data_IF_766148581021
#
_entry.id   IF_766148581021
#
_cell.length_a   1.000
_cell.length_b   1.000
_cell.length_c   1.000
_cell.angle_alpha   90.00
_cell.angle_beta   90.00
_cell.angle_gamma   90.00
#
_symmetry.space_group_name_H-M   'P 1'
#
loop_
_entity.id
_entity.type
_entity.pdbx_description
1 polymer ?
#
# COMPACT_ATOMS: atom_id res chain seq x y z
N UNK A 1 -3.03 -12.14 -33.29
CA UNK A 1 -2.46 -12.23 -32.32
C UNK A 1 -2.71 -10.86 -31.33
N UNK A 2 -2.82 -11.06 -29.86
CA UNK A 2 -3.37 -10.20 -29.42
C UNK A 2 -1.54 -9.62 -28.64
N UNK A 3 -1.84 -7.81 -28.10
CA UNK A 3 -0.37 -7.17 -28.12
C UNK A 3 -0.04 -7.54 -26.82
N UNK A 4 -0.92 -7.88 -25.92
CA UNK A 4 -0.47 -8.69 -24.47
C UNK A 4 0.34 -9.87 -24.23
N UNK A 5 0.30 -10.42 -25.24
CA UNK A 5 0.28 -12.28 -26.10
C UNK A 5 1.60 -12.28 -26.90
N UNK A 6 2.39 -11.68 -27.53
CA UNK A 6 3.61 -11.21 -28.86
C UNK A 6 4.79 -12.18 -28.23
N UNK A 7 5.28 -11.75 -26.96
CA UNK A 7 6.54 -12.55 -26.52
C UNK A 7 6.17 -14.01 -25.72
N UNK A 8 4.57 -14.47 -25.92
CA UNK A 8 4.49 -15.53 -24.78
C UNK A 8 5.05 -16.63 -25.31
N UNK A 9 6.08 -17.29 -24.38
CA UNK A 9 6.52 -18.99 -24.65
C UNK A 9 5.55 -19.62 -24.91
N UNK A 10 6.11 -20.77 -25.43
CA UNK A 10 5.28 -22.18 -25.43
C UNK A 10 5.37 -22.80 -24.01
N UNK A 11 6.41 -22.34 -23.74
CA UNK A 11 6.22 -23.26 -22.48
C UNK A 11 5.44 -22.47 -20.81
N UNK A 12 5.63 -21.37 -21.14
CA UNK A 12 4.73 -20.89 -20.51
C UNK A 12 3.44 -21.03 -20.44
N UNK A 13 2.85 -21.03 -21.66
CA UNK A 13 1.72 -21.44 -22.29
C UNK A 13 1.14 -22.60 -22.34
N UNK A 14 2.32 -23.77 -22.08
CA UNK A 14 2.03 -25.40 -21.31
C UNK A 14 1.42 -25.34 -20.30
N UNK A 15 2.76 -24.22 -19.29
CA UNK A 15 2.36 -24.39 -17.89
C UNK A 15 0.96 -24.12 -17.49
N UNK A 16 0.13 -22.90 -18.26
CA UNK A 16 -0.74 -22.61 -18.03
C UNK A 16 -1.83 -23.87 -18.35
N UNK A 17 -1.94 -24.26 -19.41
CA UNK A 17 -2.76 -25.31 -19.87
C UNK A 17 -2.84 -26.44 -19.22
N UNK A 18 -1.68 -26.94 -18.82
CA UNK A 18 -1.41 -28.01 -17.61
C UNK A 18 -1.78 -27.68 -16.10
N UNK A 19 -2.24 -26.66 -15.91
CA UNK A 19 -2.50 -25.68 -14.25
C UNK A 19 -4.10 -26.25 -14.94
N UNK A 20 -4.80 -25.51 -15.78
CA UNK A 20 -6.16 -25.34 -16.49
C UNK A 20 -6.72 -26.97 -16.44
N UNK A 21 -5.93 -27.70 -17.10
CA UNK A 21 -5.96 -29.68 -17.21
C UNK A 21 -5.92 -30.41 -15.76
N UNK A 22 -5.02 -29.81 -14.95
CA UNK A 22 -5.08 -30.56 -13.62
C UNK A 22 -4.13 -30.98 -13.39
N UNK A 23 -3.07 -30.48 -13.87
CA UNK A 23 -1.47 -30.78 -13.24
C UNK A 23 -1.55 -30.00 -12.03
N UNK A 24 -1.26 -30.19 -10.90
CA UNK A 24 -0.70 -29.57 -10.07
C UNK A 24 0.23 -29.95 -9.23
N UNK A 25 1.42 -29.34 -8.41
CA UNK A 25 2.67 -29.43 -8.04
C UNK A 25 2.54 -29.63 -6.87
N UNK A 26 1.38 -29.76 -6.14
CA UNK A 26 1.56 -30.28 -4.31
C UNK A 26 -0.12 -30.75 -4.42
N UNK A 27 -0.37 -31.05 -3.11
CA UNK A 27 -1.54 -31.99 -2.20
C UNK A 27 -2.41 -30.60 -1.48
N UNK A 28 -1.70 -29.44 -1.66
CA UNK A 28 -1.81 -27.90 -1.27
C UNK A 28 -3.16 -27.66 -2.24
N UNK A 29 -2.83 -27.98 -3.45
CA UNK A 29 -4.10 -27.63 -4.67
C UNK A 29 -5.53 -28.37 -4.95
N UNK A 30 -5.08 -29.51 -4.01
CA UNK A 30 -6.17 -30.97 -3.78
C UNK A 30 -8.03 -29.93 -4.24
N UNK A 31 -7.99 -28.55 -3.67
CA UNK A 31 -9.74 -27.05 -3.70
C UNK A 31 -10.23 -27.09 -5.11
N UNK A 32 -8.39 -27.00 -5.61
CA UNK A 32 -8.36 -26.47 -7.18
C UNK A 32 -9.28 -27.35 -8.22
N UNK A 33 -9.95 -27.36 -9.11
CA UNK A 33 -10.57 -28.13 -9.76
C UNK A 33 -10.48 -27.89 -11.35
N UNK A 34 -9.97 -29.01 -11.94
CA UNK A 34 -9.74 -28.38 -13.40
C UNK A 34 -10.50 -28.13 -14.26
N UNK A 35 -11.06 -27.30 -15.00
CA UNK A 35 -11.44 -27.16 -16.24
C UNK A 35 -11.82 -27.00 -17.85
N UNK A 36 -10.49 -27.63 -18.20
CA UNK A 36 -10.05 -28.09 -19.35
C UNK A 36 -9.72 -29.42 -19.14
N UNK A 37 -9.68 -30.04 -20.70
CA UNK A 37 -9.15 -31.62 -21.03
C UNK A 37 -8.18 -31.14 -22.16
N UNK A 38 -6.62 -31.94 -21.62
CA UNK A 38 -5.81 -31.32 -22.53
C UNK A 38 -5.55 -32.85 -23.28
N UNK A 39 -5.88 -33.02 -24.21
CA UNK A 39 -5.10 -34.45 -25.45
C UNK A 39 -3.78 -33.56 -25.75
N UNK A 40 -2.49 -34.28 -24.99
CA UNK A 40 -0.98 -34.04 -25.56
C UNK A 40 -0.54 -34.50 -26.68
N UNK A 41 -1.14 -35.92 -26.81
CA UNK A 41 -0.58 -36.38 -28.15
C UNK A 41 -1.25 -35.66 -29.38
N UNK A 42 -2.58 -34.82 -29.54
CA UNK A 42 -3.39 -34.43 -30.69
C UNK A 42 -3.43 -33.06 -30.02
N UNK A 43 -3.28 -32.34 -29.16
CA UNK A 43 -2.64 -30.87 -29.08
C UNK A 43 -4.31 -30.37 -28.38
N UNK A 44 -5.77 -31.51 -28.86
CA UNK A 44 -6.92 -30.90 -28.77
C UNK A 44 -7.25 -30.20 -27.30
N UNK A 45 -7.75 -29.44 -26.99
CA UNK A 45 -8.47 -28.72 -25.98
C UNK A 45 -9.77 -28.76 -26.08
N UNK A 46 -10.49 -29.51 -24.97
CA UNK A 46 -12.18 -29.37 -24.58
C UNK A 46 -12.48 -28.81 -22.98
N UNK A 47 -13.28 -28.04 -22.79
CA UNK A 47 -13.76 -27.72 -21.92
C UNK A 47 -14.44 -28.76 -21.10
N UNK A 48 -14.35 -29.09 -19.50
CA UNK A 48 -15.11 -29.67 -18.83
C UNK A 48 -16.50 -29.39 -18.79
N UNK A 49 -17.61 -30.37 -18.00
CA UNK A 49 -18.75 -29.91 -17.54
C UNK A 49 -18.70 -28.58 -16.57
N UNK A 50 -19.57 -27.94 -17.10
CA UNK A 50 -19.50 -27.04 -16.62
C UNK A 50 -18.68 -25.64 -16.99
N UNK A 51 -17.62 -25.24 -17.54
CA UNK A 51 -16.74 -24.76 -17.93
C UNK A 51 -16.77 -23.70 -18.74
N UNK A 52 -17.79 -23.44 -19.64
CA UNK A 52 -18.57 -22.20 -20.21
C UNK A 52 -19.39 -21.78 -19.55
N UNK A 53 -20.24 -22.44 -18.47
CA UNK A 53 -20.95 -21.33 -17.30
C UNK A 53 -20.11 -20.64 -16.52
N UNK A 54 -18.77 -21.45 -16.03
CA UNK A 54 -18.12 -20.85 -15.62
C UNK A 54 -17.58 -19.33 -16.00
N UNK A 55 -17.04 -19.52 -17.56
CA UNK A 55 -16.17 -18.35 -18.51
C UNK A 55 -17.60 -17.32 -18.79
N UNK A 56 -18.76 -17.41 -18.90
CA UNK A 56 -19.56 -16.78 -18.96
C UNK A 56 -19.82 -16.00 -17.82
N UNK A 57 -20.00 -16.24 -16.45
CA UNK A 57 -20.36 -15.65 -15.36
C UNK A 57 -19.49 -14.99 -15.14
N UNK A 58 -18.06 -15.37 -14.81
CA UNK A 58 -16.76 -14.95 -14.26
C UNK A 58 -16.23 -13.75 -15.75
N UNK A 59 -16.77 -13.34 -16.03
CA UNK A 59 -16.87 -12.51 -17.64
C UNK A 59 -16.04 -11.49 -17.14
N UNK A 60 -14.78 -10.82 -16.76
CA UNK A 60 -13.94 -9.37 -16.93
C UNK A 60 -12.64 -9.72 -16.15
N UNK A 61 -12.00 -8.83 -16.03
CA UNK A 61 -10.36 -8.83 -15.57
C UNK A 61 -10.65 -8.04 -14.16
N UNK A 62 -11.67 -7.42 -13.67
CA UNK A 62 -12.15 -6.72 -12.37
C UNK A 62 -12.34 -7.34 -11.61
N UNK A 63 -11.26 -7.23 -10.21
CA UNK A 63 -11.27 -7.84 -9.47
C UNK A 63 -12.37 -7.29 -8.40
N UNK A 64 -12.75 -8.93 -8.09
CA UNK A 64 -13.97 -8.37 -6.87
C UNK A 64 -13.41 -7.79 -5.62
N UNK A 65 -12.70 -6.53 -5.13
CA UNK A 65 -12.40 -6.07 -4.02
C UNK A 65 -13.35 -4.81 -3.59
N UNK A 66 -13.15 -5.29 -2.09
CA UNK A 66 -14.68 -5.19 -0.97
C UNK A 66 -13.63 -3.82 0.02
N UNK A 67 -14.97 -3.40 0.71
CA UNK A 67 -14.35 -2.42 1.51
C UNK A 67 -14.94 -3.44 2.84
N UNK A 68 -14.10 -3.34 3.72
CA UNK A 68 -15.10 -4.62 4.88
C UNK A 68 -15.32 -3.37 6.13
N UNK A 69 -16.97 -3.30 6.26
CA UNK A 69 -17.05 -2.43 7.37
C UNK A 69 -16.89 -3.10 8.27
N UNK A 70 -16.81 -2.06 9.66
CA UNK A 70 -16.15 -2.51 11.11
C UNK A 70 -17.49 -2.27 11.79
N UNK A 71 -17.74 -3.15 12.81
CA UNK A 71 -18.58 -2.72 13.65
C UNK A 71 -18.24 -3.16 15.23
N UNK A 72 -18.88 -2.28 15.85
CA UNK A 72 -19.27 -3.46 17.45
C UNK A 72 -20.20 -4.32 17.27
N UNK A 73 -20.33 -5.23 18.68
CA UNK A 73 -21.14 -6.35 18.43
C UNK A 73 -22.78 -6.41 19.09
N UNK A 74 -23.22 -5.07 18.96
CA UNK A 74 -24.07 -4.54 19.21
C UNK A 74 -24.69 -3.79 18.01
N UNK A 75 -24.06 -4.08 16.67
CA UNK A 75 -24.07 -3.97 14.85
C UNK A 75 -24.05 -2.15 14.91
N UNK A 76 -23.15 -1.54 15.48
CA UNK A 76 -23.13 0.02 15.43
C UNK A 76 -21.74 0.10 14.62
N UNK A 77 -21.77 0.87 13.51
CA UNK A 77 -20.82 0.72 12.48
C UNK A 77 -19.68 1.73 12.97
N UNK A 78 -18.68 1.30 13.11
CA UNK A 78 -17.37 2.34 13.48
C UNK A 78 -16.45 3.02 12.57
N UNK A 79 -16.68 1.89 11.47
CA UNK A 79 -15.50 2.43 10.07
C UNK A 79 -15.23 1.04 8.92
N UNK A 80 -14.65 1.36 8.21
CA UNK A 80 -14.12 0.46 7.21
C UNK A 80 -12.55 -0.13 7.43
N UNK A 81 -12.94 -1.27 7.10
CA UNK A 81 -11.15 -1.76 6.32
C UNK A 81 -11.44 -2.27 4.75
N UNK A 82 -9.83 -1.78 4.17
CA UNK A 82 -9.24 -2.78 3.40
C UNK A 82 -9.56 -3.90 3.17
N UNK A 83 -9.77 -4.62 2.25
CA UNK A 83 -9.70 -6.20 2.21
C UNK A 83 -8.44 -7.04 2.10
N UNK A 84 -7.33 -6.65 2.01
CA UNK A 84 -6.32 -6.66 2.06
C UNK A 84 -5.62 -6.86 3.50
N UNK A 85 -5.93 -5.80 4.38
CA UNK A 85 -5.87 -5.50 5.56
C UNK A 85 -6.55 -6.36 6.44
N UNK A 86 -7.44 -6.65 5.89
CA UNK A 86 -8.47 -7.61 6.89
C UNK A 86 -8.19 -9.19 6.41
N UNK A 87 -7.72 -9.30 5.37
CA UNK A 87 -6.78 -10.45 4.86
C UNK A 87 -5.53 -10.89 5.92
N UNK A 88 -4.58 -10.19 6.12
CA UNK A 88 -3.90 -10.22 6.90
C UNK A 88 -3.99 -10.23 8.35
N UNK A 89 -5.36 -9.66 8.67
CA UNK A 89 -5.22 -9.98 10.15
C UNK A 89 -5.85 -10.66 11.06
N UNK A 90 -5.76 -11.21 12.11
CA UNK A 90 -6.28 -12.07 12.91
C UNK A 90 -7.36 -12.04 14.45
N UNK A 91 -8.17 -12.83 14.41
CA UNK A 91 -9.10 -12.67 15.73
C UNK A 91 -8.25 -12.36 16.27
N UNK A 92 -8.61 -11.34 17.54
CA UNK A 92 -7.71 -10.78 19.01
C UNK A 92 -6.22 -9.63 18.90
N UNK A 93 -6.37 -9.79 17.50
CA UNK A 93 -5.36 -8.91 17.24
C UNK A 93 -6.51 -7.26 17.06
N UNK A 94 -5.31 -6.14 17.54
CA UNK A 94 -5.54 -4.90 17.84
C UNK A 94 -5.28 -4.04 16.65
N UNK A 95 -5.87 -2.99 16.08
CA UNK A 95 -5.55 -2.01 15.03
C UNK A 95 -6.28 -0.37 15.23
N UNK A 96 -5.53 0.67 14.40
CA UNK A 96 -5.91 1.81 14.72
C UNK A 96 -6.78 2.08 13.87
N UNK A 97 -8.09 2.56 14.33
CA UNK A 97 -8.78 3.43 13.39
C UNK A 97 -9.37 4.49 13.80
N UNK A 98 -8.96 5.94 12.90
CA UNK A 98 -9.12 7.28 13.72
C UNK A 98 -8.00 7.16 14.72
N UNK A 99 -8.02 7.82 16.01
CA UNK A 99 -7.65 7.93 17.06
C UNK A 99 -7.67 7.06 17.62
N UNK A 100 -7.98 5.72 17.89
CA UNK A 100 -8.40 4.61 18.82
C UNK A 100 -8.23 3.19 18.03
N UNK A 101 -7.44 2.58 19.42
CA UNK A 101 -6.80 0.93 19.17
C UNK A 101 -8.72 0.23 19.29
N UNK A 102 -8.81 -0.62 18.17
CA UNK A 102 -9.94 -1.81 18.46
C UNK A 102 -9.39 -3.26 18.64
N UNK A 103 -9.92 -3.84 18.75
CA UNK A 103 -9.58 -5.39 19.11
C UNK A 103 -10.74 -6.60 17.90
N UNK A 104 -10.29 -7.29 17.06
CA UNK A 104 -10.99 -7.71 16.70
C UNK A 104 -11.50 -8.97 17.50
N UNK A 105 -12.75 -9.27 17.22
CA UNK A 105 -13.51 -10.15 18.00
C UNK A 105 -13.71 -11.62 16.93
N UNK A 106 -14.18 -10.81 15.96
CA UNK A 106 -14.67 -12.02 14.86
C UNK A 106 -14.29 -11.26 13.40
N UNK A 107 -14.29 -12.51 12.19
CA UNK A 107 -14.02 -11.79 11.23
C UNK A 107 -14.48 -12.64 9.78
N UNK A 108 -16.17 -12.20 9.42
CA UNK A 108 -16.85 -12.69 8.58
C UNK A 108 -16.72 -12.23 7.31
N UNK A 109 -17.44 -12.86 6.37
CA UNK A 109 -17.27 -12.73 4.98
C UNK A 109 -17.48 -10.98 4.60
N UNK A 110 -18.68 -10.48 5.34
CA UNK A 110 -18.82 -9.25 4.87
C UNK A 110 -18.33 -8.16 5.65
N UNK A 111 -18.37 -8.10 7.09
CA UNK A 111 -17.57 -7.22 7.98
C UNK A 111 -16.75 -8.03 8.74
N UNK A 112 -15.88 -7.06 9.80
CA UNK A 112 -14.98 -7.11 10.77
C UNK A 112 -15.93 -6.41 12.29
N UNK A 113 -16.03 -7.57 13.45
CA UNK A 113 -16.15 -7.32 14.74
C UNK A 113 -15.42 -6.95 15.59
N UNK A 114 -15.81 -5.80 16.33
CA UNK A 114 -14.33 -5.17 16.92
C UNK A 114 -14.81 -4.69 18.34
N UNK A 115 -14.05 -5.02 19.22
CA UNK A 115 -14.13 -4.11 20.79
C UNK A 115 -12.97 -3.00 21.17
N UNK A 116 -13.69 -1.77 21.42
CA UNK A 116 -12.37 -1.14 21.89
C UNK A 116 -10.99 -1.78 22.85
N UNK A 117 -10.30 -1.51 22.41
CA UNK A 117 -8.90 -1.92 23.30
C UNK A 117 -8.12 -0.42 23.20
N UNK A 118 -8.66 0.49 24.35
CA UNK A 118 -7.63 1.76 25.07
C UNK A 118 -6.13 1.20 25.48
N UNK A 119 -5.32 1.69 25.38
CA UNK A 119 -3.83 1.44 26.03
C UNK A 119 -3.10 0.15 25.24
N UNK A 120 -4.10 -0.18 24.10
CA UNK A 120 -3.11 -1.66 23.53
C UNK A 120 -2.43 -0.42 22.37
N UNK A 121 -1.06 -1.46 22.02
CA UNK A 121 -0.79 -1.00 20.68
C UNK A 121 -1.74 -1.67 19.56
N UNK A 122 -2.10 -0.82 18.55
CA UNK A 122 -2.76 -1.11 17.33
C UNK A 122 -1.60 -0.99 15.82
N UNK A 123 -1.76 -2.35 14.88
CA UNK A 123 -1.11 -2.27 13.93
C UNK A 123 -2.01 -1.15 13.27
N UNK A 124 -1.01 -0.31 12.08
CA UNK A 124 -1.55 1.07 11.64
C UNK A 124 -2.20 0.10 10.31
N UNK A 125 -3.57 0.33 10.01
CA UNK A 125 -4.23 0.00 9.01
C UNK A 125 -3.61 0.76 7.53
N UNK A 126 -3.51 -0.33 6.63
CA UNK A 126 -3.13 0.28 5.18
C UNK A 126 -4.51 0.21 4.52
N UNK A 127 -4.09 1.59 3.18
CA UNK A 127 -5.61 1.29 2.24
C UNK A 127 -4.61 1.72 1.30
N UNK A 128 -4.75 0.51 0.42
CA UNK A 128 -4.58 0.47 -0.75
C UNK A 128 -5.90 1.17 -1.74
N UNK A 129 -5.75 2.31 -1.91
CA UNK A 129 -6.22 3.59 -2.50
C UNK A 129 -6.32 2.70 -4.56
N UNK A 130 -7.44 3.08 -5.25
CA UNK A 130 -7.56 2.24 -6.33
C UNK A 130 -6.53 2.59 -8.09
N UNK A 131 -5.49 1.81 -7.59
CA UNK A 131 -4.59 2.21 -8.63
C UNK A 131 -2.89 1.39 -8.40
N UNK A 132 -2.20 1.71 -9.05
CA UNK A 132 -0.76 1.39 -8.82
C UNK A 132 -0.33 2.66 -7.64
N UNK A 133 -0.83 3.42 -7.60
CA UNK A 133 -0.46 4.66 -6.75
C UNK A 133 0.25 5.46 -7.53
N UNK A 134 0.83 6.49 -7.19
CA UNK A 134 1.79 7.78 -7.88
C UNK A 134 2.66 6.93 -8.72
N UNK A 135 3.07 7.26 -10.05
CA UNK A 135 4.20 6.70 -10.58
C UNK A 135 5.34 8.03 -10.26
N UNK A 136 6.63 7.53 -10.59
CA UNK A 136 7.87 7.67 -10.01
C UNK A 136 7.97 9.73 -11.14
N UNK A 137 7.31 9.27 -12.45
CA UNK A 137 7.80 10.94 -13.18
C UNK A 137 6.77 11.71 -12.50
N UNK A 138 5.51 11.52 -12.28
CA UNK A 138 4.44 12.24 -11.56
C UNK A 138 5.30 13.08 -10.33
N UNK A 139 5.55 11.81 -9.40
CA UNK A 139 6.60 12.27 -8.33
C UNK A 139 7.38 13.33 -8.23
N UNK A 140 8.48 12.93 -9.31
CA UNK A 140 10.03 13.82 -9.39
C UNK A 140 8.94 15.32 -9.46
N UNK A 141 8.02 15.19 -10.72
CA UNK A 141 7.50 16.44 -11.22
C UNK A 141 7.31 17.11 -9.77
N UNK A 142 6.43 16.70 -9.03
CA UNK A 142 5.83 17.07 -7.94
C UNK A 142 7.04 17.80 -6.56
N UNK A 143 8.58 17.09 -6.81
CA UNK A 143 9.56 17.41 -5.84
C UNK A 143 9.91 18.48 -6.57
N UNK A 144 10.00 18.54 -7.61
CA UNK A 144 10.90 19.67 -8.85
C UNK A 144 9.77 20.75 -8.78
N UNK A 145 8.64 20.65 -8.65
CA UNK A 145 7.87 21.97 -8.32
C UNK A 145 8.24 22.50 -7.01
N UNK A 146 7.98 21.22 -5.96
CA UNK A 146 8.06 22.35 -4.31
C UNK A 146 9.78 22.64 -4.55
N UNK A 147 10.63 22.50 -4.28
CA UNK A 147 12.24 22.73 -4.57
C UNK A 147 12.32 24.33 -5.53
N UNK A 148 11.46 24.03 -6.70
CA UNK A 148 11.53 25.28 -7.64
C UNK A 148 10.75 27.20 -6.96
N UNK A 149 9.65 26.51 -6.00
CA UNK A 149 9.01 27.45 -5.48
C UNK A 149 9.50 27.78 -4.27
N UNK A 150 10.23 27.03 -3.37
CA UNK A 150 10.92 27.15 -2.24
C UNK A 150 12.19 28.24 -2.71
N UNK A 151 12.81 27.99 -4.05
CA UNK A 151 14.07 28.96 -4.19
C UNK A 151 13.50 30.31 -4.74
N UNK A 152 12.17 30.12 -4.57
CA UNK A 152 12.13 31.82 -5.04
C UNK A 152 11.51 32.47 -3.62
N UNK A 153 11.20 33.97 -3.28
CA UNK A 153 10.96 35.22 -2.78
C UNK A 153 9.20 34.96 -2.95
N UNK A 154 8.91 34.88 -1.52
CA UNK A 154 7.45 34.85 -1.45
C UNK A 154 6.96 35.60 -2.03
N UNK A 155 6.66 36.99 -2.88
CA UNK A 155 6.23 37.82 -3.84
C UNK A 155 6.17 36.69 -5.27
N UNK A 156 7.06 36.63 -5.86
CA UNK A 156 7.56 36.26 -6.79
C UNK A 156 6.92 34.68 -6.90
N UNK A 157 6.65 33.62 -5.92
CA UNK A 157 6.18 32.71 -5.57
C UNK A 157 4.95 32.74 -5.62
N UNK A 158 3.95 33.63 -5.33
CA UNK A 158 2.45 34.22 -5.67
C UNK A 158 2.31 34.34 -6.76
N UNK A 159 3.31 35.25 -6.97
CA UNK A 159 2.55 35.54 -8.85
C UNK A 159 2.92 34.10 -9.89
N UNK A 160 3.95 33.10 -9.56
CA UNK A 160 4.00 32.18 -10.00
C UNK A 160 3.02 31.19 -10.08
N UNK A 161 2.48 31.21 -8.58
CA UNK A 161 1.11 30.14 -8.48
C UNK A 161 0.22 30.33 -9.01
N UNK A 162 -0.07 32.06 -9.06
CA UNK A 162 -1.15 32.29 -9.78
C UNK A 162 -1.22 31.86 -11.34
N UNK A 163 -0.32 32.72 -11.58
CA UNK A 163 -0.16 32.79 -13.19
C UNK A 163 -0.17 31.43 -14.07
N UNK A 164 0.46 30.86 -13.36
CA UNK A 164 1.00 28.84 -14.21
C UNK A 164 0.52 28.15 -13.45
N UNK A 165 -0.31 28.25 -12.62
CA UNK A 165 -0.90 27.31 -11.89
C UNK A 165 -2.31 27.42 -11.71
N UNK A 166 -2.81 28.71 -11.75
CA UNK A 166 -4.30 29.08 -11.37
C UNK A 166 -4.65 28.75 -10.12
N UNK A 167 -3.67 29.47 -9.30
CA UNK A 167 -3.97 29.40 -7.98
C UNK A 167 -5.11 30.80 -7.44
N UNK A 168 -5.86 30.90 -6.58
CA UNK A 168 -6.49 31.87 -5.78
C UNK A 168 -5.55 32.70 -5.02
N UNK A 169 -5.73 33.86 -4.29
CA UNK A 169 -4.75 34.44 -3.37
C UNK A 169 -4.63 33.43 -1.87
N UNK A 170 -5.52 32.99 -1.98
CA UNK A 170 -5.72 31.79 -0.57
C UNK A 170 -5.18 30.97 -0.76
N UNK A 171 -4.98 29.92 -2.06
CA UNK A 171 -4.26 28.85 -2.40
C UNK A 171 -3.04 28.98 -1.98
N UNK A 172 -2.41 30.05 -3.18
CA UNK A 172 -0.98 30.60 -3.35
C UNK A 172 -0.39 30.57 -1.92
N UNK A 173 -0.87 31.21 -1.36
CA UNK A 173 -0.64 31.86 0.33
C UNK A 173 -0.77 30.59 1.05
N UNK A 174 -1.45 29.71 1.20
CA UNK A 174 -1.69 28.41 2.10
C UNK A 174 -0.54 27.47 1.64
N UNK A 175 -0.15 27.49 0.26
CA UNK A 175 0.69 27.04 -0.19
C UNK A 175 2.05 27.15 0.11
N UNK A 176 2.01 28.17 0.11
CA UNK A 176 3.84 28.92 0.72
C UNK A 176 4.13 28.66 2.35
N UNK A 177 2.27 28.93 2.61
CA UNK A 177 2.72 29.10 4.44
C UNK A 177 3.02 27.32 4.88
N UNK A 178 2.18 26.89 4.13
CA UNK A 178 2.48 24.75 4.36
C UNK A 178 4.07 24.49 3.99
N UNK A 179 4.49 24.51 3.29
CA UNK A 179 6.31 24.36 2.59
C UNK A 179 6.80 24.88 3.33
N UNK A 180 6.33 26.03 4.38
CA UNK A 180 7.05 26.83 5.61
C UNK A 180 7.29 26.32 6.61
N UNK A 181 6.25 25.78 7.37
CA UNK A 181 6.11 25.04 8.55
C UNK A 181 6.59 24.08 8.13
N UNK A 182 6.58 23.31 6.76
CA UNK A 182 7.68 22.01 6.84
C UNK A 182 8.54 22.06 6.92
N UNK A 183 9.56 23.21 6.44
CA UNK A 183 10.97 23.24 6.50
C UNK A 183 11.09 24.22 7.71
N UNK A 184 10.36 24.92 8.73
CA UNK A 184 10.85 25.04 9.83
C UNK A 184 10.65 24.07 10.82
N UNK A 185 10.02 23.01 10.29
CA UNK A 185 9.16 21.32 11.68
C UNK A 185 10.88 20.47 11.33
N UNK A 186 11.11 20.76 10.19
CA UNK A 186 12.30 19.66 9.68
C UNK A 186 13.49 20.07 8.93
N UNK A 187 13.32 21.18 8.89
CA UNK A 187 14.98 21.94 8.31
C UNK A 187 15.02 21.99 7.32
N UNK A 188 13.95 21.15 6.22
CA UNK A 188 13.87 20.58 4.42
C UNK A 188 12.69 20.75 4.39
N UNK A 189 12.28 20.33 3.31
CA UNK A 189 10.76 19.83 2.52
C UNK A 189 11.50 19.12 1.87
N UNK A 190 10.47 17.82 1.52
CA UNK A 190 10.69 16.46 0.70
C UNK A 190 10.91 17.14 -0.79
N UNK A 191 11.44 17.15 -1.50
CA UNK A 191 11.85 17.21 -3.01
C UNK A 191 12.36 16.06 -3.99
N UNK A 192 12.59 16.47 -5.36
CA UNK A 192 13.16 15.49 -6.02
C UNK A 192 14.31 15.24 -5.96
N UNK A 193 15.35 15.76 -5.13
CA UNK A 193 16.35 15.61 -4.65
C UNK A 193 17.29 15.59 -3.07
N UNK A 194 15.68 16.05 -2.56
CA UNK A 194 15.98 15.86 -0.66
C UNK A 194 14.60 14.66 -0.18
N UNK A 195 15.68 13.97 0.72
CA UNK A 195 14.96 12.89 1.42
C UNK A 195 14.68 13.62 2.52
N UNK A 196 13.76 13.61 3.23
CA UNK A 196 13.66 13.55 4.59
C UNK A 196 13.62 12.18 5.91
N UNK A 197 14.18 12.15 6.53
CA UNK A 197 13.46 11.19 7.36
C UNK A 197 13.58 12.05 9.09
N UNK A 198 12.50 12.01 9.50
CA UNK A 198 11.45 12.29 10.76
C UNK A 198 11.56 11.06 11.67
N UNK A 199 12.27 11.69 12.71
CA UNK A 199 11.94 10.75 14.02
C UNK A 199 11.03 11.56 15.20
N UNK A 200 10.32 11.09 15.55
CA UNK A 200 9.15 11.64 16.83
C UNK A 200 8.67 10.33 17.84
N UNK A 201 8.47 10.67 18.99
CA UNK A 201 7.71 9.46 19.76
C UNK A 201 6.28 9.69 19.67
N UNK A 202 5.53 8.76 19.96
CA UNK A 202 4.20 8.67 19.92
C UNK A 202 3.35 8.92 21.14
N UNK A 203 2.30 9.31 21.60
CA UNK A 203 2.17 9.54 23.21
C UNK A 203 1.85 8.47 23.84
N UNK A 204 2.33 6.98 23.30
CA UNK A 204 2.66 5.69 24.04
C UNK A 204 4.07 5.95 24.40
N UNK A 205 4.75 6.31 23.33
CA UNK A 205 6.46 6.40 23.83
C UNK A 205 7.36 5.67 23.18
N UNK A 206 6.37 5.12 22.07
CA UNK A 206 7.23 4.21 20.95
C UNK A 206 7.66 5.55 19.64
N UNK A 207 8.88 4.97 19.20
CA UNK A 207 9.31 5.54 18.11
C UNK A 207 8.43 5.56 16.13
N UNK A 208 8.55 6.87 16.29
CA UNK A 208 7.73 6.79 14.66
C UNK A 208 9.08 6.95 13.92
N UNK A 209 9.32 6.65 12.94
CA UNK A 209 10.04 6.84 11.79
C UNK A 209 9.46 6.80 10.70
N UNK A 210 9.87 8.19 9.80
CA UNK A 210 8.92 8.54 8.55
C UNK A 210 9.88 9.19 7.89
N UNK A 211 10.09 8.44 6.41
CA UNK A 211 11.15 8.85 5.68
C UNK A 211 10.17 9.47 4.38
N UNK A 212 10.05 10.74 4.47
CA UNK A 212 9.68 11.31 3.37
C UNK A 212 10.02 11.87 1.97
N UNK A 213 9.12 11.67 1.01
CA UNK A 213 9.72 11.66 -0.77
C UNK A 213 8.49 11.74 -1.61
N UNK A 214 8.87 12.67 -2.63
CA UNK A 214 7.62 12.44 -3.36
C UNK A 214 6.99 11.58 -4.66
N UNK A 215 7.78 10.72 -4.33
CA UNK A 215 8.54 9.59 -5.55
C UNK A 215 7.38 8.41 -5.71
N UNK A 216 6.58 7.86 -5.13
CA UNK A 216 4.88 7.78 -5.22
C UNK A 216 4.88 6.33 -4.65
N UNK A 217 3.95 5.43 -4.51
CA UNK A 217 3.40 4.18 -4.22
C UNK A 217 4.75 3.03 -5.30
N UNK A 218 4.72 3.39 -6.15
CA UNK A 218 5.75 2.62 -7.08
C UNK A 218 7.05 2.34 -6.64
N UNK A 219 7.71 3.08 -6.28
CA UNK A 219 8.62 3.14 -5.48
C UNK A 219 8.50 3.02 -4.13
N UNK A 220 8.09 3.12 -3.10
CA UNK A 220 7.85 2.88 -1.55
C UNK A 220 7.44 1.64 -1.65
N UNK A 221 6.54 1.16 -2.05
CA UNK A 221 5.92 0.10 -1.65
C UNK A 221 7.22 -1.16 -1.92
N UNK A 222 7.63 -1.39 -3.14
CA UNK A 222 9.49 -2.15 -3.05
C UNK A 222 10.71 -1.79 -2.10
N UNK A 223 10.76 -0.34 -1.85
CA UNK A 223 11.52 0.03 -0.66
C UNK A 223 10.87 -0.57 0.80
N UNK A 224 9.51 -0.33 1.01
CA UNK A 224 9.39 -0.87 2.43
C UNK A 224 9.94 -2.24 2.73
N UNK A 225 9.28 -2.74 1.42
CA UNK A 225 9.21 -4.26 1.48
C UNK A 225 10.87 -5.19 2.12
N UNK A 226 11.95 -3.97 1.33
CA UNK A 226 13.21 -3.91 1.59
C UNK A 226 13.79 -3.66 2.96
N UNK A 227 12.99 -3.02 3.35
CA UNK A 227 13.37 -2.14 4.40
C UNK A 227 12.94 -3.32 5.56
N UNK A 228 11.59 -3.80 5.57
CA UNK A 228 11.05 -4.78 6.98
C UNK A 228 12.14 -6.04 6.37
N UNK A 229 12.10 -6.48 5.35
CA UNK A 229 13.29 -7.76 5.27
C UNK A 229 14.23 -7.52 5.99
N UNK A 230 15.38 -6.34 5.87
CA UNK A 230 16.72 -6.30 6.40
C UNK A 230 16.57 -5.31 8.06
N UNK A 231 15.57 -4.97 8.25
CA UNK A 231 15.37 -4.61 9.76
C UNK A 231 14.61 -5.62 10.46
N UNK A 232 13.94 -6.42 9.92
CA UNK A 232 13.19 -7.78 10.48
C UNK A 232 14.50 -8.85 10.56
N UNK A 233 15.75 -9.11 9.95
CA UNK A 233 16.83 -10.00 10.17
C UNK A 233 17.78 -9.16 11.62
N UNK A 234 17.83 -8.22 11.39
CA UNK A 234 19.02 -7.11 12.45
C UNK A 234 18.07 -7.61 13.90
N UNK A 235 16.62 -6.69 13.69
CA UNK A 235 16.15 -7.30 15.19
C UNK A 235 15.46 -8.07 15.73
N UNK A 236 15.19 -8.97 15.05
CA UNK A 236 15.30 -10.27 14.66
C UNK A 236 13.23 -10.32 15.43
N UNK A 237 12.75 -9.28 14.66
CA UNK A 237 10.93 -9.08 15.00
C UNK A 237 10.49 -8.52 13.91
N UNK A 238 9.09 -8.47 13.27
CA UNK A 238 8.68 -8.06 12.58
C UNK A 238 8.72 -6.20 12.78
N UNK A 239 8.84 -5.59 12.07
CA UNK A 239 8.58 -4.17 11.93
C UNK A 239 7.18 -3.79 11.51
N UNK A 240 6.08 -2.92 12.35
CA UNK A 240 5.20 -2.47 11.71
C UNK A 240 5.75 -1.28 10.96
N UNK A 241 4.94 -1.52 9.40
CA UNK A 241 5.92 -0.73 8.37
C UNK A 241 4.57 0.02 7.61
N UNK A 242 4.06 1.19 7.06
CA UNK A 242 3.00 1.67 5.69
C UNK A 242 3.61 2.23 5.25
N UNK A 243 3.64 2.41 3.82
CA UNK A 243 3.81 3.31 2.64
C UNK A 243 2.91 4.04 2.18
N UNK A 244 2.65 5.04 1.62
CA UNK A 244 1.98 5.67 0.99
C UNK A 244 2.63 6.46 -0.39
N UNK A 245 1.75 7.29 -0.96
CA UNK A 245 2.60 8.01 -2.41
C UNK A 245 3.49 9.36 -1.86
N UNK A 246 3.50 9.55 -0.51
CA UNK A 246 4.48 10.60 -0.11
C UNK A 246 5.04 9.96 1.20
N UNK A 247 5.43 8.74 1.29
CA UNK A 247 6.84 8.51 1.95
C UNK A 247 6.57 6.79 2.61
N UNK A 248 7.17 6.87 3.87
CA UNK A 248 7.23 5.15 4.45
C UNK A 248 7.36 5.66 5.88
N UNK A 249 6.25 4.75 6.85
CA UNK A 249 6.28 5.17 8.40
C UNK A 249 6.25 3.99 8.98
N UNK A 250 7.52 4.25 9.87
CA UNK A 250 8.12 2.56 10.73
C UNK A 250 7.61 2.50 12.08
N UNK A 251 7.01 2.25 12.58
CA UNK A 251 6.74 2.21 14.14
C UNK A 251 7.82 0.97 14.41
N UNK A 252 8.59 1.90 15.50
CA UNK A 252 9.41 0.79 16.33
C UNK A 252 9.59 1.18 18.08
N UNK A 253 9.53 -0.13 18.64
CA UNK A 253 9.33 -0.43 20.15
C UNK A 253 10.24 0.74 21.33
N UNK A 254 10.08 1.21 21.90
CA UNK A 254 11.11 2.38 22.77
C UNK A 254 12.34 1.52 22.60
N UNK A 255 12.51 0.35 23.54
CA UNK A 255 13.80 -0.13 23.42
C UNK A 255 15.17 -0.25 22.32
N UNK A 256 14.53 -0.02 21.01
CA UNK A 256 15.73 0.26 19.98
C UNK A 256 16.06 1.94 20.24
N UNK A 257 16.91 2.25 20.57
CA UNK A 257 17.52 3.75 20.97
C UNK A 257 18.56 3.82 19.71
N UNK A 258 19.23 2.61 18.76
CA UNK A 258 20.38 3.01 17.86
C UNK A 258 18.76 2.82 16.49
N UNK A 259 18.66 3.61 15.39
CA UNK A 259 18.60 3.80 14.17
C UNK A 259 19.30 3.67 13.31
N UNK A 260 19.84 2.79 12.94
CA UNK A 260 21.01 3.07 11.57
C UNK A 260 20.47 3.46 10.53
N UNK A 261 20.37 5.00 10.44
CA UNK A 261 20.05 5.81 9.31
C UNK A 261 20.31 5.50 7.84
N UNK A 262 21.80 4.82 7.72
CA UNK A 262 22.56 4.15 7.09
C UNK A 262 21.92 3.11 6.28
N UNK A 263 20.88 2.91 6.92
CA UNK A 263 20.39 1.11 6.77
C UNK A 263 18.82 1.85 5.85
N UNK A 264 18.22 2.52 6.09
CA UNK A 264 17.22 3.70 5.93
C UNK A 264 17.28 3.81 4.10
N UNK A 265 18.31 4.37 4.23
CA UNK A 265 19.28 4.26 2.52
C UNK A 265 19.79 3.04 2.26
N UNK A 266 19.36 2.70 0.52
CA UNK A 266 20.25 2.19 0.21
C UNK A 266 22.02 2.05 0.15
#
# INVERSE_FOLDING_TARGET
RCANFGDLSDEVLGNVLDLLSGTYPSEQFSELRPRIVWDRVTGQLRGRAGSQRLAVTNAGTIPDRGLFGVFLPDGTRVGELDEEMVYESRVGETFLLGASTWRIEDITYERVVVTPAPGVPGKMPFWHGDGPGRPLELGRAIGAFVREVRQLDEETAIERLQQRHGLDDLAAENLLSYLTDQAEATGAVPDDRTIVVERFRDEIGDWRVCVLTPFGAQVHAPWAMALQARLGEEWGSEIDLMWSDDGIVMRLPEALDRLPLDELLF
#
